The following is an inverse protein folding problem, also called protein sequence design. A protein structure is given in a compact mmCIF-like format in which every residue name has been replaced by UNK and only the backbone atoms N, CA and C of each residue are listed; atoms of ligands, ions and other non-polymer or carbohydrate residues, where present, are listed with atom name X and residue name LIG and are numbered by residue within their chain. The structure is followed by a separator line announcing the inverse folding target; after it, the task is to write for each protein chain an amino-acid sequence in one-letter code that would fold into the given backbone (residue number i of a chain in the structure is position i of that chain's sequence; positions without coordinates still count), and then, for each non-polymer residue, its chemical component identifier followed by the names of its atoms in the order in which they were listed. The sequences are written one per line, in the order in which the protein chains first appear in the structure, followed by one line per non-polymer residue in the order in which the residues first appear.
data_IF_680092887653
#
_entry.id   IF_680092887653
#
_cell.length_a   1.000
_cell.length_b   1.000
_cell.length_c   1.000
_cell.angle_alpha   90.00
_cell.angle_beta   90.00
_cell.angle_gamma   90.00
#
_symmetry.space_group_name_H-M   'P 1'
#
loop_
_entity.id
_entity.type
_entity.pdbx_description
1 polymer ?
#
# COMPACT_ATOMS: atom_id res chain seq x y z
N UNK A 1 21.40 15.09 0.82
CA UNK A 1 20.71 14.55 0.92
C UNK A 1 20.03 14.14 0.76
N UNK A 2 20.09 13.93 0.58
CA UNK A 2 19.78 13.86 0.18
C UNK A 2 19.40 12.61 -0.04
N UNK A 3 19.55 12.48 0.23
CA UNK A 3 19.30 11.78 -0.74
C UNK A 3 18.58 10.80 -0.52
N UNK A 4 18.46 10.36 0.11
CA UNK A 4 17.12 9.79 0.51
C UNK A 4 16.00 9.32 -0.31
N UNK A 5 16.12 10.16 -0.19
CA UNK A 5 14.80 9.86 -0.83
C UNK A 5 14.51 9.68 -1.29
N UNK A 6 14.63 9.80 -2.11
CA UNK A 6 14.01 10.40 -2.80
C UNK A 6 14.03 9.12 -4.18
N UNK A 7 14.81 8.87 -3.98
CA UNK A 7 14.20 7.60 -5.06
C UNK A 7 13.14 7.59 -5.46
N UNK A 8 12.54 6.40 -5.15
CA UNK A 8 11.77 5.82 -5.39
C UNK A 8 10.56 6.50 -5.59
N UNK A 9 10.45 7.40 -4.50
CA UNK A 9 9.07 8.43 -4.35
C UNK A 9 9.06 8.90 -6.03
N UNK A 10 9.81 9.51 -6.29
CA UNK A 10 9.62 10.09 -7.92
C UNK A 10 8.44 9.47 -8.68
N UNK A 11 8.53 8.14 -8.52
CA UNK A 11 7.12 7.15 -9.45
C UNK A 11 6.34 7.28 -8.41
N UNK A 12 6.32 7.06 -6.78
CA UNK A 12 5.23 6.37 -6.02
C UNK A 12 4.10 7.68 -5.94
N UNK A 13 3.17 7.42 -5.96
CA UNK A 13 2.06 8.00 -5.10
C UNK A 13 1.03 7.85 -4.36
N UNK A 14 0.40 8.15 -3.44
CA UNK A 14 -0.49 8.18 -2.76
C UNK A 14 -2.33 8.00 -3.25
N UNK A 15 -3.01 7.03 -3.17
CA UNK A 15 -3.95 6.88 -3.78
C UNK A 15 -4.88 6.09 -2.40
N UNK A 16 -6.33 6.37 -2.90
CA UNK A 16 -7.23 6.14 -2.02
C UNK A 16 -7.84 4.21 -1.74
N UNK A 17 -8.47 4.27 -0.94
CA UNK A 17 -8.62 3.00 -0.55
C UNK A 17 -9.11 2.37 -2.06
N UNK A 18 -10.15 2.68 -2.65
CA UNK A 18 -10.79 2.39 -4.15
C UNK A 18 -9.74 1.77 -4.84
N UNK A 19 -8.52 2.50 -5.03
CA UNK A 19 -7.54 1.89 -5.72
C UNK A 19 -6.88 0.86 -5.19
N UNK A 20 -6.49 1.17 -4.07
CA UNK A 20 -6.17 -0.42 -3.19
C UNK A 20 -6.87 -1.53 -3.71
N UNK A 21 -7.94 -1.00 -3.54
CA UNK A 21 -9.25 -2.61 -3.45
C UNK A 21 -8.90 -2.72 -4.95
N UNK A 22 -8.75 -2.40 -6.28
CA UNK A 22 -8.44 -2.41 -7.37
C UNK A 22 -7.18 -3.39 -7.64
N UNK A 23 -6.07 -2.63 -7.27
CA UNK A 23 -4.94 -3.59 -7.12
C UNK A 23 -5.31 -4.40 -6.22
N UNK A 24 -5.23 -5.11 -5.14
CA UNK A 24 -5.63 -6.09 -4.46
C UNK A 24 -6.21 -7.52 -4.48
N UNK A 25 -7.70 -7.04 -5.22
CA UNK A 25 -8.34 -7.41 -5.82
C UNK A 25 -9.43 -7.78 -4.34
N UNK A 26 -9.28 -6.99 -3.27
CA UNK A 26 -9.57 -7.89 -1.78
C UNK A 26 -10.76 -6.27 -1.44
N UNK A 27 -11.42 -6.00 -0.80
CA UNK A 27 -12.41 -5.06 -0.26
C UNK A 27 -12.16 -4.21 0.67
N UNK A 28 -12.34 -3.40 1.38
CA UNK A 28 -12.17 -3.02 2.57
C UNK A 28 -11.98 -3.50 3.96
N UNK A 29 -12.91 -4.31 4.21
CA UNK A 29 -13.39 -5.12 5.07
C UNK A 29 -11.93 -5.85 5.57
N UNK A 30 -11.78 -6.97 4.33
CA UNK A 30 -10.46 -7.47 4.32
C UNK A 30 -9.35 -6.77 4.62
N UNK A 31 -9.13 -5.61 3.82
CA UNK A 31 -8.17 -4.56 3.57
C UNK A 31 -7.73 -4.30 5.28
N UNK A 32 -8.68 -3.89 5.83
CA UNK A 32 -8.37 -3.25 7.45
C UNK A 32 -8.31 -4.14 8.31
N UNK A 33 -8.97 -5.82 8.14
CA UNK A 33 -8.43 -6.58 8.76
C UNK A 33 -7.29 -7.00 8.85
N UNK A 34 -5.99 -7.21 7.77
CA UNK A 34 -5.31 -7.26 7.67
C UNK A 34 -4.53 -6.08 7.92
N UNK A 35 -4.51 -4.92 7.89
CA UNK A 35 -4.13 -3.89 8.43
C UNK A 35 -3.93 -4.21 9.76
N UNK A 36 -5.10 -4.50 10.76
CA UNK A 36 -4.48 -4.83 12.21
C UNK A 36 -4.04 -6.27 12.77
N UNK A 37 -3.75 -6.18 11.32
CA UNK A 37 -3.16 -8.06 11.80
C UNK A 37 -1.55 -7.20 10.94
N UNK A 38 -1.17 -6.21 10.84
CA UNK A 38 0.31 -6.12 10.20
C UNK A 38 0.30 -6.70 9.16
N UNK A 39 -0.26 -7.13 8.46
CA UNK A 39 -0.03 -7.98 7.12
C UNK A 39 -0.11 -7.08 5.90
N UNK A 40 -0.95 -6.14 6.30
CA UNK A 40 -0.84 -5.06 5.38
C UNK A 40 -0.59 -3.84 5.45
N UNK A 41 -0.14 -2.78 4.02
CA UNK A 41 0.81 -1.71 4.31
C UNK A 41 -0.84 -0.76 4.83
N UNK A 42 -0.03 -0.04 6.16
CA UNK A 42 -1.07 0.75 6.68
C UNK A 42 -0.82 1.88 5.83
N UNK A 43 -2.17 3.09 6.04
CA UNK A 43 -2.33 3.71 5.07
C UNK A 43 -1.89 5.56 5.75
N UNK A 44 -1.47 6.34 5.07
CA UNK A 44 -1.16 7.61 5.42
C UNK A 44 -1.97 8.48 5.82
N UNK A 45 -1.81 9.49 6.29
CA UNK A 45 -2.88 10.88 6.53
C UNK A 45 -2.40 11.93 6.19
N UNK A 46 -2.05 12.44 4.46
CA UNK A 46 -1.86 13.50 4.43
C UNK A 46 -2.98 14.46 5.09
N UNK A 47 -2.48 16.03 5.10
CA UNK A 47 -3.37 16.62 5.84
C UNK A 47 -4.14 16.11 7.07
N UNK A 48 -4.00 15.42 7.58
CA UNK A 48 -4.10 14.73 8.81
C UNK A 48 -5.52 14.20 8.92
N UNK A 49 -6.04 13.98 7.56
CA UNK A 49 -7.58 13.35 7.59
C UNK A 49 -7.64 12.97 6.26
N UNK A 50 -8.43 11.67 6.24
CA UNK A 50 -8.50 10.76 4.94
C UNK A 50 -7.43 9.63 5.04
N UNK A 51 -7.44 8.58 4.43
CA UNK A 51 -6.52 7.65 3.93
C UNK A 51 -6.76 7.60 2.92
N UNK A 52 -4.82 7.74 2.57
CA UNK A 52 -4.20 7.04 1.39
C UNK A 52 -3.36 6.27 1.91
N UNK A 53 -3.11 5.68 0.30
CA UNK A 53 -1.62 4.50 0.68
C UNK A 53 -0.78 4.98 -0.74
N UNK A 54 0.55 4.45 -0.45
CA UNK A 54 1.80 4.24 -1.43
C UNK A 54 1.30 3.28 -1.89
N UNK A 55 0.93 3.78 -3.46
CA UNK A 55 1.01 2.84 -4.67
C UNK A 55 2.12 1.39 -4.71
N UNK A 56 3.38 2.63 -4.25
CA UNK A 56 4.74 1.57 -4.63
C UNK A 56 4.45 0.20 -3.05
N UNK A 57 4.08 0.40 -2.10
CA UNK A 57 3.85 -0.25 -1.19
C UNK A 57 3.10 -1.79 -1.45
N UNK A 58 1.56 -0.81 -1.82
CA UNK A 58 0.83 -1.87 -2.10
C UNK A 58 0.80 -3.05 -3.16
N UNK A 59 1.95 -2.23 -4.12
CA UNK A 59 2.16 -3.05 -5.71
C UNK A 59 3.41 -4.01 -4.90
N UNK A 60 3.94 -4.05 -4.22
CA UNK A 60 5.16 -3.93 -3.45
C UNK A 60 4.62 -5.30 -2.43
N UNK A 61 3.39 -6.02 -1.55
CA UNK A 61 2.52 -6.28 -1.01
C UNK A 61 1.84 -7.30 -2.16
N UNK A 62 1.56 -7.16 -3.25
CA UNK A 62 1.06 -8.09 -4.24
C UNK A 62 2.32 -8.81 -4.72
N UNK A 63 3.38 -8.49 -5.34
CA UNK A 63 4.80 -9.08 -5.46
C UNK A 63 4.99 -10.14 -4.72
N UNK A 64 4.90 -9.69 -2.54
CA UNK A 64 5.40 -11.02 -2.49
C UNK A 64 4.15 -11.88 -1.96
N UNK A 65 2.92 -11.55 -2.50
CA UNK A 65 1.70 -12.88 -1.96
C UNK A 65 1.75 -13.67 -3.42
N UNK A 66 2.31 -13.06 -4.16
CA UNK A 66 2.58 -13.74 -5.95
C UNK A 66 3.86 -14.55 -5.09
N UNK A 67 4.87 -13.86 -5.01
CA UNK A 67 5.95 -15.28 -4.21
C UNK A 67 5.92 -16.05 -3.73
N UNK A 68 4.70 -15.91 -2.60
CA UNK A 68 4.57 -16.87 -1.66
C UNK A 68 4.03 -17.90 -1.91
N UNK A 69 3.35 -17.35 -3.26
CA UNK A 69 2.34 -19.12 -4.13
C UNK A 69 3.37 -19.87 -4.55
N UNK A 70 4.48 -19.16 -5.03
CA UNK A 70 5.42 -19.69 -5.60
C UNK A 70 6.36 -20.66 -5.57
N UNK A 71 6.38 -20.81 -3.87
CA UNK A 71 6.80 -20.89 -2.80
C UNK A 71 6.09 -22.69 -2.78
#
# INVERSE_FOLDING_TARGET
MSSKIAAPSDTDRLVMLRVVEDIVGLKRTRIYKLIRESDFPPPYKPGGVGSRWSEAEVRAWVAQIKESRAA
#
